data_IF_020040409156
#
_entry.id   IF_020040409156
#
_cell.length_a   1.000
_cell.length_b   1.000
_cell.length_c   1.000
_cell.angle_alpha   90.00
_cell.angle_beta   90.00
_cell.angle_gamma   90.00
#
_symmetry.space_group_name_H-M   'P 1'
#
loop_
_entity.id
_entity.type
_entity.pdbx_description
1 polymer ?
#
# COMPACT_ATOMS: atom_id res chain seq x y z
N UNK A 1 3.44 7.16 8.55
CA UNK A 1 2.28 7.07 9.32
C UNK A 1 1.47 6.14 8.78
N UNK A 2 0.88 6.03 8.54
CA UNK A 2 -0.50 4.96 7.85
C UNK A 2 0.10 4.02 7.85
N UNK A 3 1.61 3.79 6.82
CA UNK A 3 2.22 3.12 5.82
C UNK A 3 2.63 1.88 7.15
N UNK A 4 3.20 2.87 8.71
CA UNK A 4 3.49 2.23 9.15
C UNK A 4 2.33 1.19 10.14
N UNK A 5 1.27 2.01 10.51
CA UNK A 5 0.29 1.19 10.92
C UNK A 5 -0.20 0.25 10.17
N UNK A 6 -0.25 0.07 8.71
CA UNK A 6 -0.41 -1.32 7.72
C UNK A 6 0.67 -2.01 7.97
N UNK A 7 1.90 -1.75 8.30
CA UNK A 7 2.98 -2.96 8.03
C UNK A 7 3.32 -3.36 9.55
N UNK A 8 2.79 -3.21 10.81
CA UNK A 8 2.33 -3.61 11.98
C UNK A 8 1.85 -4.75 11.80
N UNK A 9 0.81 -5.25 10.78
CA UNK A 9 0.24 -6.38 10.68
C UNK A 9 1.20 -7.26 9.96
N UNK A 10 1.08 -8.71 10.48
CA UNK A 10 2.31 -9.54 10.14
C UNK A 10 1.93 -9.99 8.76
N UNK A 11 0.92 -9.93 8.40
CA UNK A 11 0.14 -10.05 6.98
C UNK A 11 0.75 -9.48 5.80
N UNK A 12 1.38 -8.53 5.94
CA UNK A 12 1.45 -6.88 5.33
C UNK A 12 3.31 -6.71 5.05
N UNK A 13 3.44 -7.01 4.36
CA UNK A 13 5.27 -7.33 4.14
C UNK A 13 5.41 -5.66 3.92
N UNK A 14 4.98 -5.03 3.10
CA UNK A 14 5.07 -3.54 2.44
C UNK A 14 3.88 -2.79 2.47
N UNK A 15 3.85 -1.40 2.36
CA UNK A 15 2.93 -0.69 1.68
C UNK A 15 2.94 0.74 1.56
N UNK A 16 2.42 1.31 0.29
CA UNK A 16 1.99 2.32 -0.36
C UNK A 16 1.16 2.88 0.22
N UNK A 17 0.97 4.58 0.42
CA UNK A 17 -0.34 5.23 1.24
C UNK A 17 0.10 6.41 -0.45
N UNK A 18 -1.22 6.11 -1.33
CA UNK A 18 -1.12 7.52 -2.44
C UNK A 18 -2.51 8.34 -2.44
N UNK A 19 -2.01 9.29 -2.46
CA UNK A 19 -3.86 10.31 -3.04
C UNK A 19 -3.57 11.61 -3.32
N UNK A 20 -2.22 11.95 -3.31
CA UNK A 20 -2.01 13.02 -3.79
C UNK A 20 -2.83 14.03 -4.76
N UNK A 21 -3.59 14.93 -4.85
CA UNK A 21 -4.47 15.31 -6.15
C UNK A 21 -5.93 14.71 -6.04
N UNK A 22 -6.15 13.26 -5.77
CA UNK A 22 -7.13 12.38 -5.81
C UNK A 22 -8.56 12.24 -4.60
N UNK A 23 -9.25 11.95 -4.40
CA UNK A 23 -10.47 12.33 -3.55
C UNK A 23 -10.73 11.95 -2.78
N UNK A 24 -9.81 10.65 -2.82
CA UNK A 24 -9.64 9.52 -1.74
C UNK A 24 -8.30 8.95 -1.27
N UNK A 25 -7.74 8.23 -0.36
CA UNK A 25 -6.29 7.38 -0.10
C UNK A 25 -6.79 6.18 -0.93
N UNK A 26 -5.83 5.26 -1.47
CA UNK A 26 -5.59 4.27 -1.61
C UNK A 26 -4.27 3.40 -0.95
N UNK A 27 -4.08 2.10 -0.91
CA UNK A 27 -3.11 1.76 -0.71
C UNK A 27 -2.72 0.69 -1.51
N UNK A 28 -1.48 0.59 -1.74
CA UNK A 28 -0.52 -0.11 -2.66
C UNK A 28 0.03 -1.22 -2.03
N UNK A 29 -0.26 -2.68 -1.83
CA UNK A 29 0.58 -3.53 -0.73
C UNK A 29 0.89 -4.62 -1.00
N UNK A 30 2.13 -5.40 -0.45
CA UNK A 30 2.79 -6.14 -0.67
C UNK A 30 2.43 -7.28 0.24
N UNK A 31 2.12 -8.06 0.31
CA UNK A 31 1.46 -9.26 1.13
C UNK A 31 2.53 -10.41 1.70
N UNK A 32 2.23 -11.00 2.75
CA UNK A 32 2.88 -12.25 2.47
C UNK A 32 1.95 -13.49 1.82
N UNK A 33 3.31 -14.76 1.62
CA UNK A 33 2.38 -15.79 0.80
C UNK A 33 1.46 -16.37 1.82
N UNK A 34 0.31 -16.68 0.67
CA UNK A 34 -0.92 -17.48 1.03
C UNK A 34 -2.07 -16.35 1.67
N UNK A 35 -1.68 -14.88 1.73
CA UNK A 35 -2.83 -14.57 2.61
C UNK A 35 -4.02 -13.65 0.95
N UNK A 36 -4.99 -14.20 1.62
CA UNK A 36 -6.12 -13.56 0.80
C UNK A 36 -6.55 -12.39 0.52
N UNK A 37 -6.57 -11.96 -0.57
CA UNK A 37 -7.68 -10.32 -0.81
C UNK A 37 -8.53 -10.09 0.59
N UNK A 38 -9.65 -10.76 1.00
CA UNK A 38 -10.44 -10.76 2.03
C UNK A 38 -9.86 -10.39 3.15
N UNK A 39 -8.80 -10.99 3.69
CA UNK A 39 -7.96 -10.67 4.60
C UNK A 39 -7.17 -9.40 5.11
N UNK A 40 -6.74 -8.92 3.69
CA UNK A 40 -6.30 -7.54 3.90
C UNK A 40 -7.01 -6.52 3.81
N UNK A 41 -8.54 -6.62 3.03
CA UNK A 41 -9.82 -6.07 3.49
C UNK A 41 -10.21 -6.00 4.84
N UNK A 42 -10.26 -6.66 5.73
CA UNK A 42 -10.15 -6.63 6.93
C UNK A 42 -9.24 -5.93 7.93
N UNK A 43 -8.06 -5.91 7.58
CA UNK A 43 -6.52 -4.72 8.15
C UNK A 43 -7.18 -3.98 7.59
N UNK A 44 -7.53 -3.54 6.40
CA UNK A 44 -7.53 -2.37 5.70
C UNK A 44 -8.96 -1.60 6.87
N UNK A 45 -10.02 -2.36 6.84
CA UNK A 45 -11.24 -1.86 8.11
C UNK A 45 -10.72 -1.39 9.01
N UNK A 46 -10.48 -2.31 9.88
CA UNK A 46 -9.30 -2.25 11.14
C UNK A 46 -8.42 -1.01 11.21
N UNK A 47 -7.67 -0.37 10.28
CA UNK A 47 -7.07 0.78 10.29
C UNK A 47 -8.10 1.84 10.23
N UNK A 48 -8.60 1.96 9.15
CA UNK A 48 -9.90 2.55 9.08
C UNK A 48 -10.49 3.37 10.03
N UNK A 49 -10.49 2.56 10.79
CA UNK A 49 -11.50 2.97 12.50
C UNK A 49 -10.51 3.97 13.41
N UNK A 50 -9.24 3.90 13.33
CA UNK A 50 -8.61 4.56 14.13
C UNK A 50 -8.05 5.90 12.95
N UNK A 51 -8.50 6.31 12.05
CA UNK A 51 -8.48 7.31 10.97
C UNK A 51 -9.88 8.17 10.62
N UNK A 52 -9.17 9.31 10.54
CA UNK A 52 -10.44 10.16 10.56
C UNK A 52 -10.94 10.66 8.63
N UNK A 53 -11.68 11.03 8.64
CA UNK A 53 -12.26 10.99 7.32
C UNK A 53 -11.57 10.96 5.80
N UNK A 54 -10.86 12.26 6.15
CA UNK A 54 -9.83 11.99 5.07
C UNK A 54 -8.68 11.35 4.86
N UNK A 55 -8.28 10.63 5.61
CA UNK A 55 -7.18 9.62 5.90
C UNK A 55 -7.54 8.11 5.70
N UNK A 56 -9.04 7.90 5.63
CA UNK A 56 -9.41 6.39 5.20
C UNK A 56 -9.25 6.24 4.27
N UNK A 57 -8.16 4.75 3.90
CA UNK A 57 -8.38 4.15 2.92
C UNK A 57 -9.09 3.13 2.14
N UNK A 58 -9.84 3.51 1.07
CA UNK A 58 -11.04 3.57 0.39
C UNK A 58 -11.02 2.47 -0.32
N UNK A 59 -9.39 2.02 -1.28
CA UNK A 59 -8.83 0.91 -2.34
C UNK A 59 -8.16 0.74 -1.82
N UNK A 60 -7.59 -0.29 -2.37
CA UNK A 60 -6.06 -1.00 -2.46
C UNK A 60 -5.55 -2.30 -3.64
N UNK A 61 -4.47 -2.14 -3.83
CA UNK A 61 -4.15 -3.14 -4.75
C UNK A 61 -2.97 -4.30 -4.12
N UNK A 62 -2.93 -4.97 -4.88
CA UNK A 62 -2.26 -6.29 -3.88
C UNK A 62 -1.19 -6.47 -5.16
N UNK A 63 0.41 -6.32 -4.47
CA UNK A 63 1.53 -6.72 -5.45
C UNK A 63 1.83 -7.98 -5.24
N UNK A 64 2.56 -8.95 -5.95
CA UNK A 64 2.91 -9.98 -5.70
C UNK A 64 4.40 -9.90 -5.90
N UNK A 65 4.93 -8.68 -6.24
CA UNK A 65 6.57 -8.82 -6.20
C UNK A 65 6.75 -7.91 -5.12
N UNK A 66 7.62 -8.09 -4.62
CA UNK A 66 8.28 -7.49 -3.27
C UNK A 66 9.22 -6.38 -3.39
N UNK A 67 9.17 -5.14 -3.01
CA UNK A 67 9.81 -3.70 -3.60
C UNK A 67 11.56 -4.46 -3.04
N UNK A 68 12.31 -3.86 -3.62
CA UNK A 68 13.68 -4.21 -3.62
C UNK A 68 14.79 -3.39 -3.84
N UNK A 69 16.17 -3.09 -3.56
CA UNK A 69 16.94 -2.51 -4.34
C UNK A 69 16.85 -2.96 -5.77
N UNK A 70 16.74 -4.46 -6.13
CA UNK A 70 17.05 -4.85 -7.47
C UNK A 70 16.43 -4.25 -8.26
N UNK A 71 15.02 -4.05 -7.97
CA UNK A 71 13.74 -3.24 -9.11
C UNK A 71 14.04 -2.43 -8.61
N UNK A 72 14.66 -1.51 -8.32
CA UNK A 72 14.52 -0.11 -8.17
C UNK A 72 13.53 0.65 -7.41
N UNK A 73 12.68 -0.18 -6.29
CA UNK A 73 11.78 -0.06 -5.82
C UNK A 73 12.41 0.53 -4.08
N UNK A 74 13.14 0.02 -3.69
CA UNK A 74 13.94 0.52 -2.74
C UNK A 74 15.15 1.19 -2.81
N UNK A 75 15.91 2.02 -1.83
CA UNK A 75 17.04 2.36 -1.58
C UNK A 75 18.01 1.50 -1.13
N UNK A 76 19.12 1.89 -1.28
CA UNK A 76 20.05 0.80 -0.54
C UNK A 76 19.94 0.90 0.98
N UNK A 77 19.47 1.51 1.46
CA UNK A 77 18.87 1.59 2.67
C UNK A 77 17.66 0.83 3.38
N UNK A 78 17.28 0.22 2.22
CA UNK A 78 15.85 -0.28 2.16
C UNK A 78 14.92 0.39 2.60
N UNK A 79 14.84 1.76 2.10
CA UNK A 79 14.08 2.24 2.22
C UNK A 79 13.05 2.80 0.96
N UNK A 80 11.41 2.91 0.59
CA UNK A 80 10.61 2.67 -0.49
C UNK A 80 10.78 3.84 -1.37
N UNK A 81 11.03 3.88 -2.43
CA UNK A 81 11.30 4.73 -3.06
C UNK A 81 9.46 4.90 -4.10
N UNK A 82 8.85 5.96 -3.05
CA UNK A 82 7.39 6.35 -3.10
C UNK A 82 7.04 6.36 -5.04
N UNK A 83 8.07 7.32 -5.10
CA UNK A 83 7.71 7.92 -6.61
C UNK A 83 7.61 6.49 -7.89
N UNK A 84 9.01 6.11 -7.32
CA UNK A 84 8.91 4.68 -8.61
C UNK A 84 8.18 3.81 -8.18
N UNK A 85 7.49 3.91 -6.98
CA UNK A 85 6.37 2.25 -7.24
C UNK A 85 4.87 3.22 -7.74
N UNK A 86 4.93 4.15 -7.38
CA UNK A 86 3.85 4.95 -8.18
C UNK A 86 3.66 5.07 -9.75
N UNK A 87 4.70 5.24 -10.25
CA UNK A 87 5.16 5.37 -11.55
C UNK A 87 5.04 3.63 -11.93
N UNK A 88 5.58 2.93 -11.43
CA UNK A 88 5.66 1.39 -11.93
C UNK A 88 3.86 0.55 -11.97
N UNK A 89 3.73 1.66 -11.04
CA UNK A 89 1.93 0.74 -10.83
C UNK A 89 0.67 1.49 -11.49
N UNK A 90 1.71 2.76 -12.11
CA UNK A 90 -0.01 3.48 -12.49
C UNK A 90 -1.12 3.56 -13.23
N UNK A 91 -0.62 2.87 -14.17
CA UNK A 91 -2.08 2.03 -14.53
C UNK A 91 -2.90 1.55 -13.59
N UNK A 92 -2.63 0.60 -13.06
CA UNK A 92 -3.46 -0.01 -12.06
C UNK A 92 -4.10 1.23 -10.99
N UNK A 93 -3.21 1.84 -10.49
CA UNK A 93 -3.58 3.23 -9.36
C UNK A 93 -4.78 3.74 -10.23
N UNK A 94 -4.64 4.38 -11.12
CA UNK A 94 -5.66 5.31 -12.50
C UNK A 94 -6.75 4.36 -12.23
N UNK A 95 -6.65 3.01 -12.11
CA UNK A 95 -8.31 2.30 -12.43
C UNK A 95 -8.88 2.07 -11.32
N UNK A 96 -8.70 2.72 -10.28
CA UNK A 96 -9.22 2.80 -9.09
C UNK A 96 -9.80 3.90 -9.04
N UNK A 97 -9.71 4.96 -9.01
CA UNK A 97 -10.25 6.20 -9.58
C UNK A 97 -11.43 6.42 -10.16
#
# INVERSE_FOLDING_TARGET
KIENILTSYSKVSQAVIYGDNRPYLIAIIVCEQNVRQDQIKEIINLVNKSLNIPEKIRKFILIDELFSYKNGLLTQTLKIKRTNVIKRYYKKINSLY
#
